data_IF_064285499980
#
_entry.id   IF_064285499980
#
_cell.length_a   1.000
_cell.length_b   1.000
_cell.length_c   1.000
_cell.angle_alpha   90.00
_cell.angle_beta   90.00
_cell.angle_gamma   90.00
#
_symmetry.space_group_name_H-M   'P 1'
#
loop_
_entity.id
_entity.type
_entity.pdbx_description
1 polymer ?
#
# COMPACT_ATOMS: atom_id res chain seq x y z
N UNK A 1 -32.61 2.77 27.89
CA UNK A 1 -31.13 2.11 28.59
C UNK A 1 -30.36 1.41 27.63
N UNK A 2 -31.29 0.42 26.26
CA UNK A 2 -30.58 0.46 25.69
C UNK A 2 -30.10 0.54 24.53
N UNK A 3 -30.74 2.12 24.17
CA UNK A 3 -30.21 3.32 23.40
C UNK A 3 -28.56 3.61 24.37
N UNK A 4 -28.82 3.71 25.27
CA UNK A 4 -27.39 4.38 25.83
C UNK A 4 -26.44 3.55 25.59
N UNK A 5 -26.21 2.26 25.94
CA UNK A 5 -25.65 1.07 25.69
C UNK A 5 -25.10 1.35 24.39
N UNK A 6 -25.74 1.16 23.62
CA UNK A 6 -25.78 1.73 21.71
C UNK A 6 -24.90 2.70 21.47
N UNK A 7 -25.12 4.05 22.16
CA UNK A 7 -24.10 5.03 22.28
C UNK A 7 -22.78 4.62 22.87
N UNK A 8 -22.41 4.09 23.68
CA UNK A 8 -21.54 3.94 24.57
C UNK A 8 -20.12 2.84 24.27
N UNK A 9 -21.26 1.78 22.98
CA UNK A 9 -20.31 1.05 21.94
C UNK A 9 -20.01 1.87 20.79
N UNK A 10 -20.43 3.09 20.57
CA UNK A 10 -20.11 3.85 19.40
C UNK A 10 -18.56 4.70 19.34
N UNK A 11 -18.42 4.98 20.65
CA UNK A 11 -17.52 5.60 21.12
C UNK A 11 -16.26 4.79 20.97
N UNK A 12 -16.59 3.01 21.40
CA UNK A 12 -14.85 2.74 21.41
C UNK A 12 -14.33 2.33 19.78
N UNK A 13 -14.93 2.56 18.72
CA UNK A 13 -14.94 2.58 17.88
C UNK A 13 -13.64 3.69 16.84
N UNK A 14 -13.22 4.91 17.68
CA UNK A 14 -12.47 5.89 17.23
C UNK A 14 -11.43 5.24 17.94
N UNK A 15 -10.69 4.59 16.53
CA UNK A 15 -8.99 4.55 16.79
C UNK A 15 -8.23 5.30 15.97
N UNK A 16 -6.93 5.95 16.51
CA UNK A 16 -6.35 7.01 16.23
C UNK A 16 -5.36 6.27 14.96
N UNK A 17 -5.92 6.44 13.67
CA UNK A 17 -5.07 5.76 12.69
C UNK A 17 -4.06 7.34 11.80
N UNK A 18 -3.08 7.33 12.31
CA UNK A 18 -2.05 8.51 12.07
C UNK A 18 -0.71 7.95 11.65
N UNK A 19 0.29 8.81 10.92
CA UNK A 19 1.61 8.52 10.63
C UNK A 19 2.03 8.66 11.92
N UNK A 20 3.65 7.77 12.25
CA UNK A 20 4.40 8.13 13.85
C UNK A 20 4.78 9.30 13.48
N UNK A 21 5.00 10.30 14.05
CA UNK A 21 5.69 11.27 14.44
C UNK A 21 7.48 11.43 14.05
N UNK A 22 7.83 10.44 14.30
CA UNK A 22 8.75 9.77 13.95
C UNK A 22 9.42 9.48 12.29
N UNK A 23 8.61 9.54 11.75
CA UNK A 23 9.13 9.24 10.30
C UNK A 23 8.84 10.13 9.53
N UNK A 24 9.71 10.73 9.01
CA UNK A 24 9.20 11.70 7.62
C UNK A 24 9.40 11.47 6.54
N UNK A 25 8.50 11.48 5.66
CA UNK A 25 8.63 11.07 4.32
C UNK A 25 9.46 11.92 3.07
N UNK A 26 10.03 11.12 2.09
CA UNK A 26 10.21 11.97 1.24
C UNK A 26 10.35 13.13 0.63
N UNK A 27 10.84 14.18 1.00
CA UNK A 27 9.91 15.55 0.06
C UNK A 27 11.16 15.68 -1.64
N UNK A 28 9.91 16.08 -2.16
CA UNK A 28 10.59 16.61 -3.43
C UNK A 28 10.55 15.16 -4.34
N UNK A 29 9.21 14.27 -4.49
CA UNK A 29 9.20 12.84 -4.99
C UNK A 29 8.96 12.97 -6.43
N UNK A 30 9.75 12.33 -6.96
CA UNK A 30 9.68 12.63 -8.69
C UNK A 30 9.36 11.01 -8.76
N UNK A 31 7.68 11.30 -9.72
CA UNK A 31 7.14 10.15 -9.50
C UNK A 31 7.73 9.14 -10.80
N UNK A 32 8.05 9.66 -11.97
CA UNK A 32 8.14 9.06 -13.22
C UNK A 32 9.39 8.28 -12.89
N UNK A 33 10.70 8.94 -12.05
CA UNK A 33 11.82 8.44 -11.62
C UNK A 33 11.40 7.04 -10.99
N UNK A 34 10.39 6.97 -10.24
CA UNK A 34 10.31 6.06 -9.39
C UNK A 34 9.42 4.84 -10.24
N UNK A 35 8.44 5.09 -10.92
CA UNK A 35 8.33 4.01 -11.75
C UNK A 35 8.59 2.98 -12.58
N UNK A 36 8.08 1.84 -13.17
CA UNK A 36 9.33 0.78 -12.97
C UNK A 36 8.97 -0.55 -11.93
N UNK A 37 9.91 -1.31 -11.88
CA UNK A 37 9.78 -2.98 -11.09
C UNK A 37 11.05 -2.37 -10.14
N UNK A 38 10.54 -2.81 -8.87
CA UNK A 38 11.46 -3.21 -7.54
C UNK A 38 11.56 -4.20 -6.98
N UNK A 39 12.33 -4.69 -6.50
CA UNK A 39 12.53 -6.24 -5.78
C UNK A 39 12.14 -6.10 -4.42
N UNK A 40 12.02 -6.68 -4.04
CA UNK A 40 11.65 -6.75 -2.47
C UNK A 40 13.35 -7.63 -2.00
N UNK A 41 13.53 -6.80 -1.12
CA UNK A 41 14.96 -7.84 -0.50
C UNK A 41 14.56 -8.01 0.91
N UNK A 42 14.00 -7.33 1.86
CA UNK A 42 13.25 -7.56 2.75
C UNK A 42 11.91 -7.46 3.16
N UNK A 43 11.54 -7.73 4.08
CA UNK A 43 9.73 -7.04 4.56
C UNK A 43 9.92 -7.62 5.97
N UNK A 44 8.96 -7.07 6.96
CA UNK A 44 8.78 -7.19 8.29
C UNK A 44 7.29 -8.73 7.55
N UNK A 45 7.16 -9.58 8.77
CA UNK A 45 6.71 -10.85 8.49
C UNK A 45 5.06 -10.50 8.63
N UNK A 46 4.31 -10.07 7.43
CA UNK A 46 2.52 -10.06 7.64
C UNK A 46 2.27 -11.45 6.93
N UNK A 47 1.06 -11.82 7.67
CA UNK A 47 0.35 -13.17 7.16
C UNK A 47 -0.11 -13.03 5.44
N UNK A 48 -0.31 -11.75 4.83
CA UNK A 48 -0.43 -12.02 3.16
C UNK A 48 0.43 -12.00 1.98
N UNK A 49 1.54 -12.05 2.92
CA UNK A 49 3.09 -11.96 1.88
C UNK A 49 3.58 -13.24 2.25
N UNK A 50 3.42 -14.79 3.60
CA UNK A 50 4.14 -15.71 3.93
C UNK A 50 3.86 -16.16 2.52
N UNK A 51 4.96 -17.11 2.52
CA UNK A 51 5.37 -18.00 1.44
C UNK A 51 5.48 -17.40 -0.08
N UNK A 52 5.48 -16.13 -0.39
CA UNK A 52 5.98 -15.60 -1.29
C UNK A 52 7.28 -15.29 -1.50
N UNK A 53 7.89 -15.75 -2.97
CA UNK A 53 9.66 -15.58 -2.97
C UNK A 53 9.54 -14.56 -4.58
N UNK A 54 10.53 -14.09 -4.48
CA UNK A 54 11.13 -13.47 -6.02
C UNK A 54 9.93 -12.49 -5.96
N UNK A 55 9.80 -11.66 -4.92
CA UNK A 55 8.74 -10.42 -4.72
C UNK A 55 8.90 -9.73 -5.73
N UNK A 56 8.28 -8.71 -6.78
CA UNK A 56 8.29 -7.79 -7.18
C UNK A 56 7.14 -6.67 -6.89
N UNK A 57 7.25 -5.10 -7.26
CA UNK A 57 5.96 -4.52 -6.90
C UNK A 57 6.18 -3.25 -8.63
N UNK A 58 5.41 -3.43 -9.46
CA UNK A 58 6.03 -2.67 -10.67
C UNK A 58 4.78 -1.17 -10.58
N UNK A 59 4.95 -0.17 -10.61
CA UNK A 59 4.77 0.88 -10.51
C UNK A 59 4.65 1.55 -12.03
N UNK A 60 3.48 1.76 -12.39
CA UNK A 60 2.66 2.72 -13.74
C UNK A 60 1.73 3.68 -13.68
N UNK A 61 1.79 4.69 -14.37
CA UNK A 61 0.81 6.03 -14.45
C UNK A 61 -0.47 5.20 -14.73
N UNK A 62 -1.45 5.48 -14.46
CA UNK A 62 -2.56 5.57 -15.03
C UNK A 62 -3.31 6.87 -15.80
N UNK A 63 -4.25 6.51 -16.81
CA UNK A 63 -4.44 8.06 -17.77
C UNK A 63 -6.10 8.90 -17.04
N UNK A 64 -5.48 8.16 -15.31
CA UNK A 64 -6.44 9.24 -14.80
C UNK A 64 -5.12 10.60 -13.61
N UNK A 65 -4.35 10.10 -14.11
CA UNK A 65 -3.01 10.63 -13.12
C UNK A 65 -2.55 9.90 -12.05
N UNK A 66 -3.42 9.10 -11.61
CA UNK A 66 -3.16 8.19 -10.42
C UNK A 66 -2.25 7.00 -10.84
N UNK A 67 -1.75 6.28 -9.50
CA UNK A 67 -0.63 4.75 -9.97
C UNK A 67 -1.32 3.68 -10.06
N UNK A 68 -1.00 2.87 -10.86
CA UNK A 68 -1.15 1.37 -10.65
C UNK A 68 0.04 0.48 -10.03
N UNK A 69 -0.21 -0.04 -8.88
CA UNK A 69 0.45 -1.24 -9.08
C UNK A 69 0.24 -2.25 -8.96
N UNK A 70 1.16 -3.38 -9.30
CA UNK A 70 0.94 -4.52 -9.69
C UNK A 70 2.46 -5.35 -8.39
N UNK A 71 1.38 -5.97 -7.18
CA UNK A 71 2.48 -6.61 -6.25
C UNK A 71 2.44 -8.18 -7.15
N UNK A 72 3.66 -8.94 -8.00
CA UNK A 72 3.92 -10.64 -7.98
C UNK A 72 4.91 -10.96 -6.79
N UNK A 73 4.81 -12.29 -6.87
CA UNK A 73 5.42 -13.11 -6.12
C UNK A 73 5.12 -14.72 -6.59
N UNK A 74 6.51 -15.23 -6.02
CA UNK A 74 6.15 -17.05 -6.02
C UNK A 74 5.42 -17.97 -5.55
N UNK A 75 4.67 -18.89 -5.03
CA UNK A 75 4.13 -19.76 -4.52
C UNK A 75 4.81 -20.95 -4.56
N UNK A 76 5.69 -21.41 -3.98
CA UNK A 76 6.40 -22.65 -3.82
C UNK A 76 5.09 -23.55 -3.89
N UNK A 77 4.59 -23.55 -3.10
CA UNK A 77 3.60 -24.57 -2.08
C UNK A 77 2.56 -24.67 -3.49
N UNK A 78 2.25 -23.50 -4.25
CA UNK A 78 0.98 -23.72 -5.12
C UNK A 78 1.86 -23.65 -6.41
N UNK A 79 2.81 -24.20 -6.20
CA UNK A 79 4.05 -24.03 -7.80
C UNK A 79 2.90 -22.89 -8.83
N UNK A 80 3.02 -21.78 -8.41
CA UNK A 80 2.11 -21.23 -9.31
C UNK A 80 2.91 -19.15 -8.48
N UNK A 81 2.82 -18.54 -9.58
CA UNK A 81 2.63 -16.94 -9.71
C UNK A 81 1.33 -16.25 -9.02
N UNK A 82 1.68 -15.47 -8.12
CA UNK A 82 0.28 -15.13 -7.13
C UNK A 82 0.63 -13.40 -7.78
N UNK A 83 -0.21 -12.69 -7.69
CA UNK A 83 -0.52 -11.24 -8.08
C UNK A 83 -2.01 -10.46 -7.32
N UNK A 84 -1.16 -9.77 -6.84
CA UNK A 84 -2.63 -8.13 -6.43
C UNK A 84 -2.18 -6.98 -6.98
N UNK A 85 -3.53 -6.39 -7.68
CA UNK A 85 -3.57 -5.50 -8.55
C UNK A 85 -3.88 -4.35 -7.25
N UNK A 86 -3.36 -2.81 -7.37
CA UNK A 86 -3.95 -1.78 -6.45
C UNK A 86 -3.74 -0.71 -7.14
N UNK A 87 -4.68 0.10 -6.70
CA UNK A 87 -4.75 1.81 -7.46
C UNK A 87 -4.26 2.49 -6.17
N UNK A 88 -3.64 3.80 -6.59
CA UNK A 88 -3.45 4.56 -5.90
C UNK A 88 -3.44 6.00 -6.55
N UNK A 89 -4.20 6.31 -5.16
CA UNK A 89 -5.01 8.06 -5.99
C UNK A 89 -3.48 8.84 -5.53
N UNK A 90 -3.17 10.23 -6.03
CA UNK A 90 -2.53 11.25 -5.12
C UNK A 90 -3.32 12.12 -4.23
N UNK A 91 -3.30 12.27 -3.29
CA UNK A 91 -4.00 12.71 -2.01
C UNK A 91 -3.44 13.78 -1.39
N UNK A 92 -2.54 14.20 -2.33
CA UNK A 92 -1.62 15.45 -2.18
C UNK A 92 -1.36 15.87 -2.98
N UNK A 93 -2.03 17.22 -3.42
CA UNK A 93 -1.47 18.20 -4.77
C UNK A 93 -0.18 17.44 -6.23
N UNK A 94 -0.61 17.35 -7.20
CA UNK A 94 -0.84 16.55 -7.92
C UNK A 94 1.10 16.76 -8.37
N UNK A 95 1.57 15.48 -8.12
CA UNK A 95 2.93 14.64 -8.32
C UNK A 95 3.14 15.44 -9.98
N UNK A 96 4.39 16.69 -9.54
CA UNK A 96 4.34 17.00 -10.59
C UNK A 96 5.45 16.28 -11.69
N UNK A 97 4.51 15.88 -12.67
CA UNK A 97 5.38 15.30 -13.60
C UNK A 97 5.64 16.14 -14.75
N UNK A 98 6.24 17.15 -14.74
CA UNK A 98 6.94 18.01 -15.51
C UNK A 98 7.81 18.78 -15.56
#
# INVERSE_FOLDING_TARGET
>A
MKKLFFLFSLLWLTGCTGMPDTVTPVSNFELNRYLGKWYEIARLDHSFERGLTQVTAEYSLRDDGGVRVINRGFSAEENAWQQAKVKLISSMLPMKGT
#
